data_IF_580722282420
#
_entry.id   IF_580722282420
#
_cell.length_a   1.000
_cell.length_b   1.000
_cell.length_c   1.000
_cell.angle_alpha   90.00
_cell.angle_beta   90.00
_cell.angle_gamma   90.00
#
_symmetry.space_group_name_H-M   'P 1'
#
loop_
_entity.id
_entity.type
_entity.pdbx_description
1 polymer ?
#
# COMPACT_ATOMS: atom_id res chain seq x y z
N UNK A 1 29.02 -15.52 2.47
CA UNK A 1 29.44 -14.64 1.86
C UNK A 1 28.66 -13.41 3.12
N UNK A 2 29.31 -12.51 3.29
CA UNK A 2 28.20 -11.30 3.80
C UNK A 2 27.26 -10.89 3.28
N UNK A 3 26.13 -10.94 3.43
CA UNK A 3 24.74 -10.10 3.23
C UNK A 3 25.56 -8.54 3.09
N UNK A 4 25.03 -8.17 1.90
CA UNK A 4 25.41 -6.38 1.69
C UNK A 4 23.79 -5.72 2.47
N UNK A 5 24.07 -6.02 3.91
CA UNK A 5 22.71 -5.06 4.29
C UNK A 5 23.25 -3.84 5.10
N UNK A 6 22.71 -2.56 5.22
CA UNK A 6 23.37 -1.99 5.94
C UNK A 6 21.82 -1.63 7.00
N UNK A 7 22.79 -1.40 7.95
CA UNK A 7 21.65 -1.52 9.31
C UNK A 7 22.53 -0.72 9.93
N UNK A 8 21.91 0.75 10.16
CA UNK A 8 22.28 2.14 11.22
C UNK A 8 22.64 1.64 12.43
N UNK A 9 23.76 2.13 13.20
CA UNK A 9 24.51 1.32 14.66
C UNK A 9 22.68 2.07 16.29
N UNK A 10 22.25 3.13 15.10
CA UNK A 10 20.77 3.76 16.10
C UNK A 10 19.91 2.39 16.29
N UNK A 11 20.00 1.43 15.12
CA UNK A 11 18.27 1.12 14.96
C UNK A 11 18.85 -0.05 15.57
N UNK A 12 17.61 -0.76 15.93
CA UNK A 12 17.09 -2.36 17.12
C UNK A 12 16.56 -3.43 15.96
N UNK A 13 17.22 -4.42 15.66
CA UNK A 13 16.89 -5.50 14.81
C UNK A 13 17.14 -6.92 15.02
N UNK A 14 15.89 -7.44 15.47
CA UNK A 14 15.82 -8.56 15.95
C UNK A 14 16.62 -10.07 15.05
N UNK A 15 17.49 -10.72 16.05
CA UNK A 15 18.53 -11.85 15.06
C UNK A 15 17.83 -12.69 14.44
N UNK A 16 15.96 -12.86 14.85
CA UNK A 16 15.16 -13.36 14.35
C UNK A 16 14.72 -12.61 12.90
N UNK A 17 14.79 -11.82 12.36
CA UNK A 17 13.94 -11.31 11.62
C UNK A 17 15.35 -11.90 10.10
N UNK A 18 14.49 -11.29 9.19
CA UNK A 18 15.08 -12.15 7.93
C UNK A 18 15.45 -10.90 6.77
N UNK A 19 16.55 -10.34 6.71
CA UNK A 19 16.42 -9.23 5.81
C UNK A 19 17.58 -9.32 4.61
N UNK A 20 16.90 -8.83 3.19
CA UNK A 20 17.40 -9.27 1.83
C UNK A 20 18.83 -8.61 1.62
N UNK A 21 19.34 -9.10 0.71
CA UNK A 21 20.58 -8.55 0.23
C UNK A 21 20.33 -7.26 -0.17
N UNK A 22 21.12 -5.79 -0.63
CA UNK A 22 20.90 -4.72 -0.65
C UNK A 22 20.33 -3.50 0.10
N UNK A 23 19.29 -4.22 1.40
CA UNK A 23 19.04 -3.51 2.09
C UNK A 23 19.50 -3.03 2.80
N UNK A 24 18.26 -1.63 3.02
CA UNK A 24 19.71 -0.33 3.96
C UNK A 24 18.24 -0.08 5.15
N UNK A 25 18.65 0.26 6.06
CA UNK A 25 17.64 0.40 7.39
C UNK A 25 18.68 1.80 8.00
N UNK A 26 17.73 2.78 7.82
CA UNK A 26 18.78 4.12 8.72
C UNK A 26 17.92 4.25 10.19
N UNK A 27 18.72 5.39 10.44
CA UNK A 27 18.35 5.37 12.05
C UNK A 27 16.91 5.46 12.55
N UNK A 28 17.11 4.90 13.95
CA UNK A 28 16.24 5.16 14.70
C UNK A 28 15.07 3.79 14.30
N UNK A 29 15.64 2.75 13.40
CA UNK A 29 14.14 1.99 12.66
C UNK A 29 14.24 0.42 14.62
N UNK A 30 13.66 0.04 14.23
CA UNK A 30 12.87 -1.34 14.71
C UNK A 30 12.57 -2.35 13.87
N UNK A 31 13.09 -3.22 13.94
CA UNK A 31 12.64 -4.22 13.17
C UNK A 31 12.43 -5.77 13.81
N UNK A 32 11.38 -5.96 14.20
CA UNK A 32 11.02 -7.23 15.22
C UNK A 32 11.13 -8.18 14.66
N UNK A 33 10.81 -9.52 15.90
CA UNK A 33 11.04 -10.71 15.49
C UNK A 33 10.11 -11.52 14.07
N UNK A 34 10.78 -12.30 13.81
CA UNK A 34 10.11 -13.28 12.59
C UNK A 34 9.61 -12.10 11.43
N UNK A 35 10.08 -10.75 11.76
CA UNK A 35 9.72 -9.66 10.17
C UNK A 35 10.44 -10.17 8.96
N UNK A 36 10.62 -10.52 7.97
CA UNK A 36 10.36 -10.61 6.23
C UNK A 36 10.49 -9.68 5.65
N UNK A 37 11.83 -8.84 5.61
CA UNK A 37 11.89 -8.00 4.62
C UNK A 37 12.81 -8.17 3.59
N UNK A 38 12.73 -8.22 2.24
CA UNK A 38 13.09 -8.78 1.12
C UNK A 38 14.27 -7.38 0.90
N UNK A 39 14.70 -8.38 -0.74
CA UNK A 39 16.35 -7.48 -1.23
C UNK A 39 15.90 -6.23 -1.60
N UNK A 40 17.01 -5.06 -1.51
CA UNK A 40 17.03 -3.79 -1.87
C UNK A 40 16.00 -2.96 -1.64
N UNK A 41 15.19 -3.01 -0.18
CA UNK A 41 14.26 -2.35 0.38
C UNK A 41 15.16 -0.88 1.29
N UNK A 42 14.69 -0.14 1.53
CA UNK A 42 14.36 1.33 2.20
C UNK A 42 13.84 1.27 3.13
N UNK A 43 14.14 1.34 4.55
CA UNK A 43 14.08 1.84 5.38
C UNK A 43 13.96 3.08 6.35
N UNK A 44 13.62 4.17 6.32
CA UNK A 44 14.07 5.60 6.45
C UNK A 44 13.99 5.89 7.86
N UNK A 45 14.41 6.57 8.34
CA UNK A 45 14.67 7.04 9.78
C UNK A 45 13.10 6.93 10.54
N UNK A 46 13.01 6.31 12.21
CA UNK A 46 12.32 5.66 12.63
C UNK A 46 11.26 5.12 12.70
N UNK A 47 11.34 4.46 11.23
CA UNK A 47 10.66 3.27 10.86
C UNK A 47 10.36 2.29 11.85
N UNK A 48 9.01 1.43 12.08
CA UNK A 48 8.97 0.69 12.97
C UNK A 48 8.20 -0.64 12.12
N UNK A 49 8.91 -2.03 12.42
CA UNK A 49 7.97 -3.06 11.36
C UNK A 49 7.93 -4.23 12.77
N UNK A 50 6.44 -4.44 12.79
CA UNK A 50 6.08 -5.67 13.91
C UNK A 50 6.44 -7.13 13.41
N UNK A 51 6.46 -7.65 14.86
CA UNK A 51 6.72 -8.76 14.44
C UNK A 51 5.59 -9.63 13.09
N UNK A 52 6.23 -10.78 12.80
CA UNK A 52 5.63 -11.31 11.32
C UNK A 52 5.14 -10.76 10.47
N UNK A 53 5.56 -9.22 10.18
CA UNK A 53 4.81 -9.09 9.27
C UNK A 53 6.11 -9.36 8.09
N UNK A 54 5.30 -9.23 6.95
CA UNK A 54 5.74 -9.52 5.12
C UNK A 54 6.51 -8.22 4.34
N UNK A 55 7.43 -8.11 3.75
CA UNK A 55 7.62 -6.85 2.83
C UNK A 55 8.73 -7.70 2.13
N UNK A 56 8.35 -7.51 0.73
CA UNK A 56 8.71 -7.65 -0.70
C UNK A 56 9.98 -7.02 -0.70
N UNK A 57 10.73 -7.67 -2.01
CA UNK A 57 11.73 -6.61 -2.85
C UNK A 57 11.39 -5.42 -2.98
N UNK A 58 12.69 -4.45 -3.38
CA UNK A 58 12.33 -2.69 -3.80
C UNK A 58 11.55 -1.94 -3.09
N UNK A 59 10.96 -2.37 -1.90
CA UNK A 59 10.50 -1.64 -1.26
C UNK A 59 10.85 -0.16 -0.21
N UNK A 60 10.27 0.40 -0.45
CA UNK A 60 10.65 2.02 0.19
C UNK A 60 9.52 2.59 1.30
N UNK A 61 9.95 2.19 2.27
CA UNK A 61 9.59 3.00 3.33
C UNK A 61 9.68 4.23 4.11
N UNK A 62 9.31 5.34 4.10
CA UNK A 62 9.75 6.27 4.59
C UNK A 62 9.92 6.88 5.69
N UNK A 63 10.41 8.19 6.59
CA UNK A 63 10.04 8.29 7.61
C UNK A 63 8.58 8.17 8.80
N UNK A 64 9.24 7.72 9.68
CA UNK A 64 8.22 7.43 10.82
C UNK A 64 6.82 6.52 10.63
N UNK A 65 6.96 5.81 9.49
CA UNK A 65 5.63 4.47 9.50
C UNK A 65 5.91 3.40 10.61
N UNK A 66 4.83 3.18 10.92
CA UNK A 66 5.02 1.75 11.68
C UNK A 66 4.15 0.71 10.67
N UNK A 67 4.54 0.22 10.37
CA UNK A 67 3.96 -1.22 9.79
C UNK A 67 3.61 -2.47 10.97
N UNK A 68 2.45 -2.38 11.17
CA UNK A 68 2.21 -3.54 12.41
C UNK A 68 1.59 -4.81 11.57
N UNK A 69 1.52 -5.81 13.01
CA UNK A 69 1.11 -6.96 12.33
C UNK A 69 0.05 -7.03 11.56
N UNK A 70 -0.09 -7.92 10.66
CA UNK A 70 -1.11 -8.17 9.91
C UNK A 70 -0.62 -7.42 8.34
N UNK A 71 0.12 -6.46 8.05
CA UNK A 71 0.35 -5.92 7.46
C UNK A 71 1.03 -6.43 6.42
N UNK A 72 1.06 -6.87 4.62
CA UNK A 72 1.71 -7.05 4.12
C UNK A 72 1.81 -6.22 2.78
N UNK A 73 3.32 -6.07 2.70
CA UNK A 73 3.61 -5.39 1.16
C UNK A 73 4.54 -5.98 -0.11
N UNK A 74 3.60 -6.12 -0.86
CA UNK A 74 4.56 -6.70 -1.80
C UNK A 74 5.21 -6.15 -2.65
N UNK A 75 6.27 -6.47 -3.53
CA UNK A 75 7.66 -6.02 -4.22
C UNK A 75 7.03 -4.81 -4.77
N UNK A 76 8.41 -3.42 -4.43
CA UNK A 76 8.32 -2.20 -5.37
C UNK A 76 7.44 -1.74 -4.61
N UNK A 77 6.87 -1.61 -3.83
CA UNK A 77 5.73 -0.70 -2.74
C UNK A 77 6.40 0.30 -2.58
N UNK A 78 5.87 1.23 -2.10
CA UNK A 78 6.27 3.42 -1.80
C UNK A 78 5.20 3.24 -0.77
N UNK A 79 5.36 3.83 0.34
CA UNK A 79 5.20 4.48 1.87
C UNK A 79 5.65 5.65 2.11
N UNK A 80 4.93 7.00 1.67
CA UNK A 80 4.94 7.97 2.14
C UNK A 80 5.47 8.76 3.35
N UNK A 81 5.73 9.49 3.41
CA UNK A 81 5.59 9.55 5.13
C UNK A 81 5.07 9.78 5.49
N UNK A 82 5.25 9.39 7.31
CA UNK A 82 4.22 9.31 7.99
C UNK A 82 3.02 8.58 7.66
N UNK A 83 2.41 8.02 6.95
CA UNK A 83 1.60 7.43 6.13
C UNK A 83 1.10 6.34 7.39
N UNK A 84 -0.35 5.77 8.23
CA UNK A 84 -0.76 4.74 8.94
C UNK A 84 -1.46 4.02 8.33
N UNK A 85 -1.15 2.61 9.26
CA UNK A 85 -1.73 1.56 8.87
C UNK A 85 -2.31 0.98 10.82
N UNK A 86 -3.37 0.82 10.29
CA UNK A 86 -4.00 0.36 11.61
C UNK A 86 -4.05 -1.64 11.14
N UNK A 87 -4.36 -2.14 12.58
CA UNK A 87 -4.76 -3.45 12.31
C UNK A 87 -6.21 -4.04 13.18
N UNK A 88 -6.38 -3.10 13.99
CA UNK A 88 -7.43 -3.20 15.15
C UNK A 88 -8.83 -2.67 13.99
N UNK A 89 -9.92 -3.24 13.90
CA UNK A 89 -11.24 -1.85 13.62
C UNK A 89 -11.82 -1.75 14.72
N UNK A 90 -11.75 -2.45 15.75
CA UNK A 90 -12.37 -1.91 16.95
C UNK A 90 -11.45 -1.75 18.38
N UNK A 91 -10.75 -0.87 17.96
CA UNK A 91 -9.58 -0.72 18.90
C UNK A 91 -10.25 0.29 20.35
N UNK A 92 -9.93 -0.91 21.82
CA UNK A 92 -10.55 -0.75 22.64
C UNK A 92 -9.46 -1.40 24.00
N UNK A 93 -8.95 -0.13 24.80
CA UNK A 93 -7.68 -0.93 26.01
C UNK A 93 -8.44 -1.63 26.87
N UNK A 94 -9.82 -1.70 27.30
CA UNK A 94 -10.46 -2.36 28.30
C UNK A 94 -11.84 -3.35 27.38
N UNK A 95 -12.19 -4.42 28.00
CA UNK A 95 -13.29 -5.21 28.02
C UNK A 95 -14.55 -4.38 28.42
N UNK A 96 -15.53 -4.75 28.27
CA UNK A 96 -16.74 -4.26 28.75
C UNK A 96 -17.11 -4.25 30.06
N UNK A 97 -16.59 -5.82 30.71
CA UNK A 97 -16.67 -5.57 32.73
C UNK A 97 -15.62 -5.12 33.19
N UNK A 98 -14.77 -4.07 32.34
CA UNK A 98 -13.76 -3.09 32.80
C UNK A 98 -12.21 -3.70 32.99
N UNK A 99 -11.99 -5.29 32.70
CA UNK A 99 -10.65 -5.91 32.53
C UNK A 99 -9.86 -5.31 31.40
N UNK A 100 -8.91 -5.43 31.14
CA UNK A 100 -7.90 -4.98 30.78
C UNK A 100 -7.87 -5.76 29.45
N UNK A 101 -7.30 -5.93 27.93
CA UNK A 101 -7.81 -6.42 26.94
C UNK A 101 -6.00 -6.74 26.89
N UNK A 102 -6.21 -8.19 26.60
CA UNK A 102 -5.16 -8.74 26.35
C UNK A 102 -4.71 -9.49 25.02
N UNK A 103 -3.72 -9.88 24.47
CA UNK A 103 -3.53 -10.08 22.78
C UNK A 103 -4.55 -10.88 22.42
N UNK A 104 -5.34 -11.93 23.24
CA UNK A 104 -6.27 -12.86 23.00
C UNK A 104 -8.06 -11.94 22.72
N UNK A 105 -8.05 -10.80 22.77
CA UNK A 105 -9.18 -9.94 23.05
C UNK A 105 -9.63 -9.22 22.15
N UNK A 106 -8.99 -9.43 20.88
CA UNK A 106 -8.77 -8.76 19.63
C UNK A 106 -8.77 -9.50 18.65
N UNK A 107 -9.08 -9.38 17.81
CA UNK A 107 -8.81 -9.97 16.10
C UNK A 107 -8.11 -8.98 15.39
N UNK A 108 -6.88 -9.42 14.31
CA UNK A 108 -5.94 -9.05 13.71
C UNK A 108 -6.96 -8.51 11.89
N UNK A 109 -6.88 -8.03 11.22
CA UNK A 109 -7.60 -7.73 10.60
C UNK A 109 -6.26 -7.09 9.32
N UNK A 110 -6.03 -8.15 8.53
CA UNK A 110 -4.83 -8.40 7.60
C UNK A 110 -5.32 -7.10 6.08
N UNK A 111 -4.26 -6.44 6.13
CA UNK A 111 -3.90 -5.97 4.93
C UNK A 111 -2.86 -6.10 4.02
N UNK A 112 -3.30 -5.79 2.55
CA UNK A 112 -2.57 -6.22 1.78
C UNK A 112 -2.06 -5.22 0.69
N UNK A 113 -1.03 -4.90 0.58
CA UNK A 113 -0.29 -3.79 -0.80
C UNK A 113 0.56 -4.23 -1.36
N UNK A 114 -0.30 -4.32 -2.95
CA UNK A 114 0.08 -5.21 -3.64
C UNK A 114 1.04 -4.89 -4.61
N UNK A 115 2.02 -5.18 -5.05
CA UNK A 115 2.85 -4.96 -6.18
C UNK A 115 3.09 -3.87 -7.08
N UNK A 116 3.90 -2.39 -6.43
CA UNK A 116 4.35 -1.26 -6.98
C UNK A 116 3.20 -0.13 -6.61
N UNK A 117 2.36 -0.23 -5.81
CA UNK A 117 1.46 0.36 -5.32
C UNK A 117 2.54 1.91 -4.55
N UNK A 118 1.74 2.87 -4.34
CA UNK A 118 2.00 4.16 -3.65
C UNK A 118 1.27 4.74 -2.99
N UNK A 119 1.54 4.56 -1.95
CA UNK A 119 0.83 5.51 -0.71
C UNK A 119 1.47 6.87 -0.30
N UNK A 120 0.64 8.03 -0.52
CA UNK A 120 0.95 9.39 -0.63
C UNK A 120 0.82 9.59 1.60
N UNK A 121 1.64 10.97 0.94
CA UNK A 121 2.24 11.09 2.86
C UNK A 121 1.05 11.70 4.01
N UNK A 122 0.77 10.87 4.77
CA UNK A 122 -0.03 10.86 5.87
C UNK A 122 -1.30 10.57 5.72
N UNK A 123 -1.28 9.18 4.38
CA UNK A 123 -2.14 8.52 4.17
C UNK A 123 -2.48 7.72 5.56
N UNK A 124 -4.07 7.74 5.67
CA UNK A 124 -4.05 6.21 6.75
C UNK A 124 -4.89 5.86 5.51
N UNK A 125 -4.83 4.20 5.99
CA UNK A 125 -5.22 2.73 5.44
C UNK A 125 -5.64 2.03 6.82
N UNK A 126 -6.94 1.89 6.77
CA UNK A 126 -7.69 1.49 7.54
C UNK A 126 -7.63 -0.23 7.17
N UNK A 127 -7.33 -1.13 8.79
CA UNK A 127 -7.20 -2.54 8.42
C UNK A 127 -8.22 -2.95 7.31
N UNK A 128 -7.81 -4.58 7.00
CA UNK A 128 -8.71 -5.09 6.03
C UNK A 128 -8.54 -4.60 5.26
N UNK A 129 -8.02 -4.00 4.17
CA UNK A 129 -8.23 -3.37 2.65
C UNK A 129 -7.51 -4.23 1.72
N UNK A 130 -7.64 -4.09 0.46
CA UNK A 130 -6.44 -4.67 -0.17
C UNK A 130 -6.47 -3.02 -1.11
N UNK A 131 -4.89 -2.78 -0.99
CA UNK A 131 -4.54 -1.83 -2.05
C UNK A 131 -4.02 -2.63 -3.38
N UNK A 132 -4.55 -2.51 -4.45
CA UNK A 132 -4.08 -2.95 -5.82
C UNK A 132 -3.01 -2.81 -6.03
N UNK A 133 -2.54 -3.67 -7.50
CA UNK A 133 -1.52 -3.48 -8.24
C UNK A 133 -1.33 -1.97 -8.61
N UNK A 134 0.07 -1.12 -8.22
CA UNK A 134 0.24 0.24 -9.03
C UNK A 134 -0.95 0.78 -8.90
N UNK A 135 -1.65 0.56 -7.96
CA UNK A 135 -2.75 1.86 -7.23
C UNK A 135 -1.25 3.35 -6.50
N UNK A 136 -2.39 4.29 -6.49
CA UNK A 136 -2.17 5.54 -6.09
C UNK A 136 -2.90 6.18 -5.25
N UNK A 137 -2.62 6.18 -3.77
CA UNK A 137 -3.38 6.57 -2.63
C UNK A 137 -3.07 8.02 -2.87
N UNK A 138 -3.51 8.93 -2.74
CA UNK A 138 -3.27 10.64 -2.39
C UNK A 138 -2.85 10.67 -1.09
N UNK A 139 -2.13 11.99 -0.99
CA UNK A 139 -1.65 12.49 0.60
C UNK A 139 -2.95 12.92 1.35
N UNK A 140 -2.64 12.53 2.44
CA UNK A 140 -3.57 12.76 3.67
C UNK A 140 -5.31 11.97 3.27
N UNK A 141 -5.21 11.16 2.79
CA UNK A 141 -6.47 10.47 2.12
C UNK A 141 -6.73 9.34 3.11
N UNK A 142 -8.08 8.69 3.66
CA UNK A 142 -8.43 8.12 4.54
C UNK A 142 -8.87 6.37 4.01
N UNK A 143 -8.35 5.63 4.00
CA UNK A 143 -8.88 4.58 2.56
C UNK A 143 -9.33 3.92 3.51
N UNK A 144 -10.59 3.54 3.37
CA UNK A 144 -11.72 2.36 4.16
C UNK A 144 -12.03 1.28 3.39
N UNK A 145 -11.70 1.05 1.94
CA UNK A 145 -12.33 0.11 1.00
C UNK A 145 -11.16 -0.76 0.38
N UNK A 146 -11.59 -1.63 -0.50
CA UNK A 146 -10.36 -2.16 -1.15
C UNK A 146 -10.22 -0.97 -2.03
N UNK A 147 -9.02 -0.82 -2.92
CA UNK A 147 -8.59 0.02 -4.08
C UNK A 147 -8.14 -1.04 -5.35
N UNK A 148 -8.86 -0.85 -6.48
CA UNK A 148 -8.49 -1.40 -7.67
C UNK A 148 -7.10 -1.28 -8.21
N UNK A 149 -6.76 -2.54 -9.06
CA UNK A 149 -5.79 -2.21 -9.59
C UNK A 149 -5.35 -0.90 -10.30
N UNK A 150 -4.21 -0.26 -10.42
CA UNK A 150 -4.24 0.70 -10.93
C UNK A 150 -4.79 2.11 -10.63
N UNK A 151 -5.97 2.04 -9.46
CA UNK A 151 -6.92 2.70 -8.96
C UNK A 151 -5.84 3.88 -8.55
N UNK A 152 -6.52 5.26 -8.54
CA UNK A 152 -6.53 6.83 -7.48
C UNK A 152 -7.66 6.99 -7.26
N UNK A 153 -6.74 6.83 -5.53
CA UNK A 153 -7.98 7.26 -4.67
C UNK A 153 -7.10 8.28 -3.67
N UNK A 154 -8.45 9.78 -3.88
CA UNK A 154 -8.27 10.72 -2.50
C UNK A 154 -9.36 10.93 -1.60
N UNK A 155 -9.03 11.75 -0.57
CA UNK A 155 -9.78 12.31 0.25
C UNK A 155 -9.96 11.28 1.59
N UNK A 156 -10.76 11.75 2.25
CA UNK A 156 -11.41 11.36 3.65
C UNK A 156 -13.00 10.97 3.79
N UNK A 157 -13.53 9.63 3.43
CA UNK A 157 -13.32 8.81 3.39
C UNK A 157 -12.91 8.79 1.66
N UNK A 158 -11.69 8.36 1.27
CA UNK A 158 -11.08 8.09 0.01
C UNK A 158 -12.06 7.44 -1.23
N UNK A 159 -11.84 7.91 -2.23
CA UNK A 159 -12.60 7.86 -3.44
C UNK A 159 -11.74 7.43 -4.56
N UNK A 160 -12.25 6.47 -5.64
CA UNK A 160 -11.86 6.57 -6.69
C UNK A 160 -12.34 7.72 -7.50
N UNK A 161 -11.15 8.37 -7.85
CA UNK A 161 -10.96 9.59 -8.75
C UNK A 161 -10.36 9.58 -10.17
N UNK A 162 -10.17 8.34 -10.14
CA UNK A 162 -9.27 8.02 -11.89
C UNK A 162 -8.40 6.79 -11.67
N UNK A 163 -7.72 6.39 -12.62
CA UNK A 163 -6.45 5.66 -12.80
C UNK A 163 -5.25 6.20 -13.21
N UNK A 164 -4.11 5.40 -13.18
CA UNK A 164 -2.44 5.80 -13.18
C UNK A 164 -2.25 4.68 -13.87
N UNK A 165 -1.09 5.50 -14.55
CA UNK A 165 -0.35 4.22 -15.27
C UNK A 165 1.21 4.25 -14.18
N UNK A 166 1.35 2.85 -14.54
CA UNK A 166 3.22 2.69 -13.87
C UNK A 166 4.28 3.54 -13.77
N UNK A 167 4.03 4.79 -14.58
CA UNK A 167 5.17 5.73 -14.09
C UNK A 167 4.33 6.73 -13.51
N UNK A 168 3.28 6.59 -12.64
CA UNK A 168 2.56 7.36 -11.77
C UNK A 168 1.64 8.48 -12.77
N UNK A 169 1.53 8.42 -13.46
CA UNK A 169 0.88 9.61 -14.30
C UNK A 169 -0.78 9.11 -14.53
N UNK A 170 -1.47 10.67 -14.06
CA UNK A 170 -2.83 10.04 -14.36
C UNK A 170 -3.62 9.21 -15.93
N UNK A 171 -3.91 8.64 -15.89
CA UNK A 171 -4.44 8.19 -16.65
C UNK A 171 -6.03 9.07 -17.46
N UNK A 172 -6.21 9.37 -18.88
CA UNK A 172 -6.97 9.81 -19.45
C UNK A 172 -7.69 9.24 -20.18
N UNK A 173 -8.95 8.18 -19.98
CA UNK A 173 -9.35 7.57 -20.72
C UNK A 173 -9.34 8.52 -22.54
N UNK A 174 -9.74 7.90 -23.34
CA UNK A 174 -10.07 8.32 -24.92
C UNK A 174 -11.32 8.33 -24.49
N UNK A 175 -12.33 9.70 -24.87
CA UNK A 175 -13.56 9.49 -24.95
C UNK A 175 -13.96 8.98 -25.96
N UNK A 176 -12.96 8.96 -27.49
CA UNK A 176 -13.60 8.47 -28.29
C UNK A 176 -13.50 7.24 -28.34
N UNK A 177 -12.55 6.62 -27.66
CA UNK A 177 -12.65 4.94 -28.17
C UNK A 177 -13.78 4.17 -26.62
N UNK A 178 -14.33 4.57 -26.35
CA UNK A 178 -15.30 4.16 -25.35
C UNK A 178 -16.41 3.75 -26.31
N UNK A 179 -16.06 3.61 -27.30
CA UNK A 179 -17.20 2.25 -28.51
C UNK A 179 -17.72 0.89 -27.96
N UNK A 180 -18.35 0.27 -27.02
CA UNK A 180 -18.18 -0.95 -26.74
C UNK A 180 -18.05 -2.10 -27.70
N UNK A 181 -17.96 -1.59 -29.21
CA UNK A 181 -18.35 -2.78 -30.27
C UNK A 181 -16.58 -2.79 -30.97
N UNK A 182 -15.79 -1.89 -30.57
CA UNK A 182 -14.26 -2.22 -31.51
C UNK A 182 -12.81 -2.97 -30.86
N UNK A 183 -12.92 -3.03 -29.71
CA UNK A 183 -11.56 -4.19 -29.21
C UNK A 183 -12.20 -5.08 -28.25
N UNK A 184 -11.48 -6.28 -28.96
CA UNK A 184 -11.63 -7.69 -28.66
C UNK A 184 -10.42 -7.95 -27.37
N UNK A 185 -11.05 -7.48 -26.54
CA UNK A 185 -10.60 -7.81 -25.08
C UNK A 185 -11.17 -8.52 -24.37
N UNK A 186 -11.12 -8.93 -23.35
CA UNK A 186 -11.72 -9.87 -22.38
C UNK A 186 -12.51 -8.85 -21.83
N UNK A 187 -14.14 -9.11 -21.97
CA UNK A 187 -14.97 -8.83 -21.47
C UNK A 187 -14.92 -7.89 -20.02
N UNK A 188 -13.81 -7.83 -19.25
CA UNK A 188 -13.87 -7.50 -18.11
C UNK A 188 -12.57 -6.22 -18.37
N UNK A 189 -12.10 -5.90 -19.16
CA UNK A 189 -11.23 -4.52 -18.98
C UNK A 189 -11.84 -3.41 -20.01
N UNK A 190 -11.19 -2.63 -19.50
CA UNK A 190 -11.05 -1.24 -20.40
C UNK A 190 -9.46 -1.05 -20.53
N UNK A 191 -8.69 -1.07 -22.26
CA UNK A 191 -7.47 -0.83 -22.28
C UNK A 191 -7.42 1.17 -22.42
N UNK A 192 -5.97 1.68 -22.15
CA UNK A 192 -5.98 3.00 -22.20
C UNK A 192 -4.68 3.06 -22.13
N UNK A 193 -4.07 4.31 -23.08
CA UNK A 193 -2.50 4.10 -23.46
C UNK A 193 -2.25 5.31 -22.45
N UNK A 194 -1.12 5.67 -21.89
CA UNK A 194 -0.68 6.74 -20.88
C UNK A 194 0.12 7.72 -22.17
N UNK A 195 -0.36 8.89 -21.71
CA UNK A 195 0.04 10.06 -22.59
C UNK A 195 1.55 9.72 -22.37
N UNK A 196 2.42 9.81 -21.34
CA UNK A 196 3.45 10.20 -20.78
C UNK A 196 4.46 9.03 -21.48
N UNK A 197 4.07 7.62 -21.20
CA UNK A 197 4.89 6.73 -21.47
C UNK A 197 4.86 5.61 -22.83
N UNK A 198 3.81 5.91 -23.00
CA UNK A 198 3.33 5.15 -24.09
C UNK A 198 2.92 3.53 -23.82
N UNK A 199 2.69 3.66 -22.68
CA UNK A 199 2.89 2.04 -22.13
C UNK A 199 0.87 1.89 -22.17
N UNK A 200 0.79 0.40 -22.34
CA UNK A 200 -1.35 0.45 -22.35
C UNK A 200 -1.19 -0.07 -21.16
N UNK A 201 -2.73 0.02 -20.61
CA UNK A 201 -2.99 -0.56 -19.17
C UNK A 201 -4.03 -0.98 -19.52
N UNK A 202 -4.41 -1.99 -19.05
CA UNK A 202 -5.78 -2.89 -18.63
C UNK A 202 -6.43 -2.30 -17.64
N UNK A 203 -7.32 -1.68 -17.61
CA UNK A 203 -7.85 -1.19 -16.36
C UNK A 203 -9.41 -2.41 -16.24
N UNK A 204 -10.14 -2.74 -14.67
CA UNK A 204 -11.12 -3.28 -14.69
C UNK A 204 -12.44 -2.48 -14.89
N UNK A 205 -13.03 -3.38 -16.03
CA UNK A 205 -14.24 -2.56 -16.43
C UNK A 205 -15.40 -1.75 -15.34
N UNK A 206 -15.26 -2.77 -14.40
CA UNK A 206 -16.46 -2.31 -13.14
C UNK A 206 -15.80 -1.13 -12.39
N UNK A 207 -14.53 -1.24 -12.16
CA UNK A 207 -13.93 -0.20 -11.63
C UNK A 207 -13.98 1.30 -12.31
N UNK A 208 -13.97 0.95 -13.17
CA UNK A 208 -13.55 1.76 -14.38
C UNK A 208 -15.11 2.96 -14.09
N UNK A 209 -16.19 2.04 -14.66
CA UNK A 209 -17.63 2.37 -14.54
C UNK A 209 -17.84 3.14 -13.36
N UNK A 210 -17.29 2.54 -12.06
CA UNK A 210 -17.38 3.09 -10.96
C UNK A 210 -16.94 4.95 -10.69
N UNK A 211 -15.34 4.64 -11.64
CA UNK A 211 -15.21 6.12 -11.18
C UNK A 211 -15.99 7.24 -12.05
N UNK A 212 -15.91 6.58 -13.34
CA UNK A 212 -16.78 7.54 -13.88
C UNK A 212 -18.37 8.47 -13.15
N UNK A 213 -19.11 7.13 -12.40
CA UNK A 213 -20.36 7.99 -11.75
C UNK A 213 -19.80 8.69 -10.37
N UNK A 214 -18.92 8.73 -9.72
CA UNK A 214 -18.33 9.17 -9.06
C UNK A 214 -18.15 11.16 -9.28
N UNK A 215 -18.02 11.32 -10.87
CA UNK A 215 -17.62 12.66 -11.53
C UNK A 215 -19.02 13.15 -11.67
N UNK A 216 -19.83 12.92 -11.51
CA UNK A 216 -21.52 13.65 -11.57
C UNK A 216 -22.23 13.95 -10.16
N UNK A 217 -21.64 13.66 -9.09
CA UNK A 217 -21.86 14.25 -7.93
C UNK A 217 -20.86 15.76 -7.93
N UNK A 218 -20.82 16.46 -8.10
CA UNK A 218 -20.34 17.78 -7.83
C UNK A 218 -22.04 18.73 -6.93
#
# INVERSE_FOLDING_TARGET
MQRNVYIHPTSDVSQQAIIGEGTKIWQHCQVRENATIGKNCILSKGVYIDADVKIGNNVKIQNGISIYHGVTLEDGVFCGPHCVFTNDKFPRAINPDGSLKSATDWVVSDTLVRTGASIGAHATIVCGVTIGKWAMIGAGSVVTRNVPDHGLVLGNPARLIGFVCYCGHKLVPDEDHADPATTVHPKDFVSTKCAACQQQIDIPRDAFLESNKSKDIK
#
